data_IF_750252879324
#
_entry.id   IF_750252879324
#
_cell.length_a   1.000
_cell.length_b   1.000
_cell.length_c   1.000
_cell.angle_alpha   90.00
_cell.angle_beta   90.00
_cell.angle_gamma   90.00
#
_symmetry.space_group_name_H-M   'P 1'
#
loop_
_entity.id
_entity.type
_entity.pdbx_description
1 polymer ?
#
# COMPACT_ATOMS: atom_id res chain seq x y z
N UNK A 1 15.00 -43.48 1.92
CA UNK A 1 14.48 -43.27 2.59
C UNK A 1 13.86 -41.35 3.80
N UNK A 2 13.18 -41.46 5.14
CA UNK A 2 12.37 -40.14 5.48
C UNK A 2 13.83 -38.99 5.38
N UNK A 3 14.78 -39.61 5.44
CA UNK A 3 15.53 -38.22 5.00
C UNK A 3 15.63 -37.81 3.56
N UNK A 4 15.71 -38.82 2.56
CA UNK A 4 15.78 -38.49 1.22
C UNK A 4 14.03 -38.14 0.88
N UNK A 5 12.81 -38.44 1.47
CA UNK A 5 11.80 -37.97 1.20
C UNK A 5 11.89 -36.36 1.56
N UNK A 6 12.34 -36.22 2.53
CA UNK A 6 12.74 -34.51 2.94
C UNK A 6 13.13 -33.87 2.27
N UNK A 7 14.52 -33.92 1.22
CA UNK A 7 15.41 -33.49 0.93
C UNK A 7 14.32 -33.47 -0.65
N UNK A 8 14.11 -34.32 -1.04
CA UNK A 8 13.00 -34.44 -2.14
C UNK A 8 11.80 -32.98 -2.27
N UNK A 9 10.83 -33.25 -0.51
CA UNK A 9 10.35 -31.99 -0.65
C UNK A 9 10.65 -30.74 -0.88
N UNK A 10 12.12 -30.36 0.20
CA UNK A 10 12.85 -28.97 0.06
C UNK A 10 12.94 -28.71 -1.21
N UNK A 11 13.58 -29.34 -2.16
CA UNK A 11 13.84 -29.24 -3.85
C UNK A 11 12.83 -28.77 -4.04
N UNK A 12 11.31 -29.48 -4.23
CA UNK A 12 10.49 -29.14 -4.71
C UNK A 12 9.87 -27.47 -4.30
N UNK A 13 10.04 -27.18 -2.99
CA UNK A 13 9.52 -26.16 -2.60
C UNK A 13 10.55 -24.76 -3.30
N UNK A 14 11.76 -25.43 -2.49
CA UNK A 14 12.47 -24.48 -3.30
C UNK A 14 12.16 -24.11 -5.08
N UNK A 15 12.22 -25.05 -5.73
CA UNK A 15 12.05 -24.61 -7.08
C UNK A 15 10.90 -24.34 -7.75
N UNK A 16 9.38 -24.33 -6.86
CA UNK A 16 8.39 -24.14 -6.93
C UNK A 16 8.68 -22.13 -6.48
N UNK A 17 8.98 -22.15 -5.59
CA UNK A 17 9.28 -20.61 -5.01
C UNK A 17 10.72 -19.62 -5.78
N UNK A 18 11.37 -20.20 -6.90
CA UNK A 18 12.24 -19.90 -8.04
C UNK A 18 11.87 -19.79 -9.20
N UNK A 19 10.71 -20.50 -9.02
CA UNK A 19 9.74 -20.86 -10.85
C UNK A 19 8.51 -19.11 -10.35
N UNK A 20 7.90 -19.29 -9.80
CA UNK A 20 7.15 -18.03 -8.99
C UNK A 20 7.36 -16.96 -8.90
N UNK A 21 6.54 -15.58 -8.66
CA UNK A 21 6.87 -14.37 -8.82
C UNK A 21 7.31 -14.32 -7.48
N UNK A 22 7.85 -14.95 -6.31
CA UNK A 22 8.02 -14.68 -5.13
C UNK A 22 8.31 -13.95 -5.33
N UNK A 23 9.89 -13.45 -5.33
CA UNK A 23 11.28 -13.07 -5.17
C UNK A 23 10.87 -11.40 -5.36
N UNK A 24 10.11 -10.99 -6.47
CA UNK A 24 9.50 -9.79 -6.73
C UNK A 24 8.69 -9.41 -5.55
N UNK A 25 7.38 -10.26 -5.21
CA UNK A 25 6.15 -10.02 -4.21
C UNK A 25 7.25 -9.77 -2.92
N UNK A 26 7.51 -10.39 -2.23
CA UNK A 26 8.07 -10.45 -1.21
C UNK A 26 9.23 -9.36 -0.60
N UNK A 27 9.76 -8.97 -1.83
CA UNK A 27 10.41 -7.65 -1.35
C UNK A 27 9.62 -6.09 -1.39
N UNK A 28 8.22 -5.92 -1.99
CA UNK A 28 7.00 -5.27 -1.89
C UNK A 28 6.74 -5.25 -0.90
N UNK A 29 6.40 -6.42 -0.21
CA UNK A 29 5.74 -7.16 0.80
C UNK A 29 6.56 -6.34 2.26
N UNK A 30 7.98 -6.67 2.08
CA UNK A 30 9.08 -6.03 2.97
C UNK A 30 8.91 -4.18 3.15
N UNK A 31 8.79 -3.85 1.93
CA UNK A 31 8.76 -2.29 1.83
C UNK A 31 7.13 -2.21 2.74
N UNK A 32 6.08 -2.50 2.75
CA UNK A 32 5.07 -2.08 3.72
C UNK A 32 5.24 -2.82 4.80
N UNK A 33 6.23 -3.86 5.18
CA UNK A 33 5.66 -4.17 6.30
C UNK A 33 6.97 -3.00 7.05
N UNK A 34 8.00 -2.76 6.21
CA UNK A 34 8.97 -1.26 7.22
C UNK A 34 8.17 -0.21 7.09
N UNK A 35 7.22 0.17 6.02
CA UNK A 35 6.88 1.50 5.72
C UNK A 35 5.14 1.70 6.81
N UNK A 36 4.53 0.53 6.83
CA UNK A 36 2.97 0.60 7.02
C UNK A 36 3.01 0.00 8.08
N UNK A 37 4.40 -0.91 8.65
CA UNK A 37 3.87 -1.75 9.51
C UNK A 37 2.87 -2.88 9.67
N UNK A 38 2.19 -3.59 8.64
CA UNK A 38 1.58 -4.39 8.09
C UNK A 38 1.77 -4.68 6.85
N UNK A 39 2.41 -6.18 6.25
CA UNK A 39 2.19 -6.71 4.94
C UNK A 39 1.31 -7.80 4.74
N UNK A 40 1.12 -7.83 3.53
CA UNK A 40 -0.12 -9.07 3.20
C UNK A 40 0.34 -9.91 1.83
N UNK A 41 0.94 -10.78 1.85
CA UNK A 41 0.96 -11.33 0.72
C UNK A 41 0.25 -12.71 0.66
N UNK A 42 -0.39 -12.47 -0.91
CA UNK A 42 -0.99 -13.46 -1.27
C UNK A 42 -0.96 -14.46 -1.60
N UNK A 43 -0.90 -15.75 -1.78
CA UNK A 43 -0.38 -16.79 -2.54
C UNK A 43 -2.02 -17.69 -3.01
N UNK A 44 -1.76 -17.68 -4.58
CA UNK A 44 -2.70 -18.32 -5.50
C UNK A 44 -2.44 -19.54 -6.30
N UNK A 45 -2.95 -20.72 -6.50
CA UNK A 45 -2.73 -21.77 -7.49
C UNK A 45 -2.86 -20.90 -8.56
N UNK A 46 -1.99 -21.37 -9.95
CA UNK A 46 -2.54 -20.80 -11.47
C UNK A 46 -3.28 -21.43 -11.99
N UNK A 47 -3.45 -23.03 -11.65
CA UNK A 47 -4.99 -23.57 -12.10
C UNK A 47 -5.25 -24.47 -10.90
N UNK A 48 -6.50 -24.51 -10.49
CA UNK A 48 -7.04 -25.52 -9.33
C UNK A 48 -7.23 -26.97 -10.19
N UNK A 49 -7.03 -27.45 -10.94
CA UNK A 49 -7.46 -28.33 -12.07
C UNK A 49 -5.93 -29.18 -12.54
N UNK A 50 -5.35 -28.66 -12.99
CA UNK A 50 -3.80 -28.76 -12.83
C UNK A 50 -2.48 -27.96 -12.80
N UNK A 51 -1.90 -28.92 -12.02
CA UNK A 51 -1.01 -28.24 -10.62
C UNK A 51 0.11 -27.62 -12.32
N UNK A 52 0.15 -25.97 -12.05
CA UNK A 52 0.77 -25.44 -12.98
C UNK A 52 1.82 -24.19 -12.63
N UNK A 53 2.03 -24.38 -10.92
CA UNK A 53 2.64 -23.36 -10.10
C UNK A 53 1.81 -22.65 -9.40
N UNK A 54 2.34 -21.40 -8.53
CA UNK A 54 1.45 -20.56 -7.59
C UNK A 54 2.30 -19.05 -8.24
N UNK A 55 1.21 -18.47 -8.07
CA UNK A 55 1.46 -17.30 -8.16
C UNK A 55 1.64 -16.39 -6.39
N UNK A 56 2.29 -15.17 -6.28
CA UNK A 56 2.61 -14.31 -5.12
C UNK A 56 1.67 -13.05 -5.77
N UNK A 57 1.21 -12.19 -4.56
CA UNK A 57 0.37 -11.03 -4.80
C UNK A 57 0.55 -10.20 -3.90
N UNK A 58 1.36 -8.83 -3.72
CA UNK A 58 1.05 -8.20 -2.23
C UNK A 58 0.40 -7.79 -2.65
N UNK A 59 -0.48 -7.43 -1.40
CA UNK A 59 -1.92 -6.97 -1.42
C UNK A 59 -1.35 -5.18 -0.42
N UNK A 60 -1.86 -4.30 -1.63
CA UNK A 60 -1.43 -2.97 -0.70
C UNK A 60 -2.39 -2.58 0.54
N UNK A 61 -1.91 -2.44 1.47
CA UNK A 61 -2.81 -2.38 3.14
C UNK A 61 -3.50 -1.36 2.85
N UNK A 62 -3.69 -0.03 2.09
CA UNK A 62 -4.80 0.47 1.97
C UNK A 62 -6.30 -0.41 1.14
N UNK A 63 -5.94 -1.40 0.37
CA UNK A 63 -7.13 -1.60 -0.22
C UNK A 63 -7.32 -3.17 0.54
N UNK A 64 -6.63 -3.08 1.47
CA UNK A 64 -6.81 -4.74 2.42
C UNK A 64 -7.73 -4.55 3.91
N UNK A 65 -8.09 -5.17 3.91
CA UNK A 65 -8.62 -5.04 5.76
C UNK A 65 -8.50 -6.95 6.19
N UNK A 66 -8.14 -7.21 7.48
CA UNK A 66 -8.63 -8.56 8.04
C UNK A 66 -8.97 -8.29 9.71
N UNK A 67 -9.38 -9.48 10.04
CA UNK A 67 -9.33 -10.28 11.33
C UNK A 67 -8.95 -11.22 11.76
N UNK A 68 -8.64 -10.92 13.04
CA UNK A 68 -8.29 -12.25 13.47
C UNK A 68 -9.36 -13.40 14.66
N UNK A 69 -9.29 -14.11 14.17
CA UNK A 69 -9.33 -14.95 15.54
C UNK A 69 -9.18 -15.08 17.21
N UNK A 70 -10.02 -15.85 17.87
CA UNK A 70 -9.38 -15.87 19.32
C UNK A 70 -8.41 -16.37 19.33
N UNK A 71 -7.78 -17.25 18.45
CA UNK A 71 -6.67 -18.01 18.62
C UNK A 71 -5.08 -17.16 17.79
N UNK A 72 -5.51 -16.10 17.75
CA UNK A 72 -4.77 -14.93 16.58
C UNK A 72 -4.38 -15.28 14.97
N UNK A 73 -5.04 -16.65 14.78
CA UNK A 73 -4.88 -16.28 13.99
C UNK A 73 -5.85 -15.55 12.45
N UNK A 74 -5.28 -15.81 11.30
CA UNK A 74 -6.51 -14.75 10.42
C UNK A 74 -7.48 -15.39 10.39
N UNK A 75 -8.83 -15.04 10.73
CA UNK A 75 -9.75 -15.60 10.53
C UNK A 75 -10.84 -15.16 8.94
N UNK A 76 -10.60 -13.78 8.61
CA UNK A 76 -11.03 -13.26 7.40
C UNK A 76 -10.31 -12.12 7.00
N UNK A 77 -9.89 -12.42 5.56
CA UNK A 77 -9.39 -11.19 5.13
C UNK A 77 -10.18 -10.70 3.86
N UNK A 78 -10.49 -9.27 3.57
CA UNK A 78 -11.17 -8.43 2.78
C UNK A 78 -10.34 -7.65 1.51
N UNK A 79 -9.67 -7.78 0.28
CA UNK A 79 -9.35 -6.94 -0.41
C UNK A 79 -10.57 -6.35 -1.39
N UNK A 80 -10.12 -4.67 -1.29
CA UNK A 80 -10.89 -3.83 -2.57
C UNK A 80 -10.01 -4.48 -3.66
N UNK A 81 -11.51 -4.62 -4.89
CA UNK A 81 -10.73 -4.50 -6.46
C UNK A 81 -11.23 -3.29 -7.11
N UNK A 82 -10.69 -2.73 -7.80
CA UNK A 82 -11.21 -1.80 -8.52
C UNK A 82 -11.05 -1.87 -10.14
N UNK A 83 -12.10 -2.35 -10.60
CA UNK A 83 -12.16 -2.69 -12.39
C UNK A 83 -13.48 -1.84 -13.00
N UNK A 84 -12.98 -1.61 -14.40
CA UNK A 84 -13.60 -1.17 -15.59
C UNK A 84 -14.88 -1.91 -15.20
N UNK A 85 -15.64 -1.80 -16.41
CA UNK A 85 -16.93 -2.62 -16.65
C UNK A 85 -16.38 -3.67 -17.69
N UNK A 86 -15.20 -2.80 -18.56
CA UNK A 86 -14.73 -4.09 -19.38
C UNK A 86 -13.78 -5.29 -18.42
N UNK A 87 -12.98 -4.82 -17.84
CA UNK A 87 -12.58 -5.90 -17.01
C UNK A 87 -13.11 -6.59 -16.02
N UNK A 88 -14.12 -5.89 -15.64
CA UNK A 88 -15.28 -7.01 -14.75
C UNK A 88 -15.78 -7.88 -16.05
N UNK A 89 -16.55 -7.85 -17.08
CA UNK A 89 -16.96 -9.22 -18.28
C UNK A 89 -16.04 -9.51 -18.39
N UNK A 90 -14.60 -9.32 -18.89
CA UNK A 90 -13.38 -10.21 -18.86
C UNK A 90 -12.76 -11.24 -17.97
N UNK A 91 -13.13 -10.65 -16.28
CA UNK A 91 -12.70 -11.73 -15.55
C UNK A 91 -14.16 -12.48 -14.87
N UNK A 92 -15.24 -11.77 -15.03
CA UNK A 92 -16.67 -12.87 -14.85
C UNK A 92 -17.00 -12.84 -16.00
N UNK A 93 -17.03 -14.08 -17.16
CA UNK A 93 -17.81 -13.86 -18.07
C UNK A 93 -19.41 -14.03 -18.07
N UNK A 94 -19.55 -15.01 -17.08
CA UNK A 94 -20.64 -15.20 -16.66
C UNK A 94 -21.90 -14.73 -16.38
N UNK A 95 -21.20 -13.37 -15.79
CA UNK A 95 -22.33 -12.43 -15.21
C UNK A 95 -22.43 -11.30 -15.79
N UNK A 96 -23.71 -10.71 -15.89
CA UNK A 96 -24.17 -9.73 -17.01
C UNK A 96 -24.62 -8.31 -15.96
N UNK A 97 -23.36 -7.67 -16.31
CA UNK A 97 -22.91 -6.43 -15.98
C UNK A 97 -23.88 -4.87 -16.37
N UNK A 98 -24.05 -5.44 -17.43
CA UNK A 98 -25.55 -4.09 -18.15
C UNK A 98 -26.33 -3.89 -16.90
N UNK A 99 -26.94 -4.40 -16.13
CA UNK A 99 -28.08 -3.96 -15.41
C UNK A 99 -27.62 -3.47 -13.98
N UNK A 100 -25.97 -3.58 -13.51
CA UNK A 100 -25.86 -3.39 -12.04
C UNK A 100 -24.86 -2.38 -12.50
N UNK A 101 -24.43 -2.08 -13.93
CA UNK A 101 -23.01 -1.12 -13.63
C UNK A 101 -23.91 0.13 -14.42
N UNK A 102 -24.94 -0.09 -15.80
CA UNK A 102 -25.90 0.81 -16.78
C UNK A 102 -24.84 1.06 -17.64
N UNK A 103 -25.49 1.99 -17.92
CA UNK A 103 -24.65 3.01 -18.92
C UNK A 103 -23.50 4.01 -18.13
N UNK A 104 -22.85 3.36 -17.81
CA UNK A 104 -21.15 4.42 -16.93
C UNK A 104 -20.50 4.34 -17.98
N UNK A 105 -19.82 5.48 -17.38
CA UNK A 105 -18.18 5.83 -18.46
C UNK A 105 -17.55 4.83 -18.63
N UNK A 106 -17.20 4.40 -19.75
CA UNK A 106 -15.86 3.26 -19.89
C UNK A 106 -15.05 3.20 -19.12
N UNK A 107 -14.40 4.39 -18.43
CA UNK A 107 -13.28 4.75 -17.68
C UNK A 107 -13.84 4.29 -16.09
N UNK A 108 -15.17 4.52 -16.08
CA UNK A 108 -15.78 4.31 -14.61
C UNK A 108 -15.42 3.10 -13.73
N UNK A 109 -15.14 3.30 -12.99
CA UNK A 109 -14.02 1.97 -11.92
C UNK A 109 -15.27 1.86 -10.49
N UNK A 110 -15.65 0.03 -10.96
CA UNK A 110 -16.57 -0.50 -9.72
C UNK A 110 -15.63 -1.22 -8.73
N UNK A 111 -15.57 -0.84 -7.33
CA UNK A 111 -15.70 -0.93 -6.28
C UNK A 111 -15.92 -3.05 -6.22
N UNK A 112 -15.04 -3.86 -6.26
CA UNK A 112 -15.29 -5.43 -5.57
C UNK A 112 -14.43 -5.58 -4.85
N UNK A 113 -15.49 -6.25 -3.75
CA UNK A 113 -14.59 -6.89 -2.64
C UNK A 113 -14.73 -8.52 -2.52
N UNK A 114 -13.31 -8.71 -2.48
CA UNK A 114 -12.49 -9.92 -2.56
C UNK A 114 -13.06 -9.97 -0.93
N UNK A 115 -13.45 -11.56 -0.76
CA UNK A 115 -13.20 -12.08 0.69
C UNK A 115 -12.92 -13.20 1.16
N UNK A 116 -12.11 -13.42 1.75
CA UNK A 116 -11.72 -14.95 2.55
C UNK A 116 -11.89 -14.92 3.51
N UNK A 117 -12.88 -16.12 4.59
CA UNK A 117 -13.35 -16.35 5.73
C UNK A 117 -13.26 -17.90 5.70
N UNK A 118 -12.93 -18.34 7.13
CA UNK A 118 -13.24 -19.70 7.41
C UNK A 118 -14.40 -19.94 7.52
N UNK A 119 -14.86 -21.30 7.21
CA UNK A 119 -16.22 -21.82 7.51
C UNK A 119 -16.28 -22.44 8.51
N UNK A 120 -17.70 -22.72 9.27
CA UNK A 120 -17.52 -23.51 10.57
C UNK A 120 -18.18 -24.80 10.59
N UNK A 121 -18.57 -24.94 8.86
CA UNK A 121 -19.70 -26.40 8.43
C UNK A 121 -18.67 -27.04 7.80
N UNK A 122 -17.53 -27.43 8.26
CA UNK A 122 -16.70 -28.33 7.83
C UNK A 122 -16.88 -29.62 8.19
N UNK A 123 -17.47 -31.15 7.26
CA UNK A 123 -17.32 -32.31 7.48
C UNK A 123 -16.00 -32.93 7.99
N UNK A 124 -15.41 -33.10 8.81
CA UNK A 124 -14.37 -33.52 9.86
C UNK A 124 -14.30 -35.22 9.08
N UNK A 125 -15.25 -35.92 8.72
CA UNK A 125 -14.59 -36.98 8.01
C UNK A 125 -14.10 -36.96 6.39
N UNK A 126 -14.27 -36.13 5.81
CA UNK A 126 -13.45 -36.08 4.28
C UNK A 126 -12.32 -35.23 4.25
N UNK A 127 -11.91 -35.07 5.56
CA UNK A 127 -10.01 -34.48 5.87
C UNK A 127 -9.18 -35.53 4.48
N UNK A 128 -8.37 -34.87 3.71
CA UNK A 128 -7.70 -35.82 2.96
C UNK A 128 -8.22 -36.03 1.61
N UNK A 129 -9.58 -35.90 0.94
CA UNK A 129 -10.02 -35.78 0.06
C UNK A 129 -10.10 -34.63 -1.16
N UNK A 130 -10.22 -34.56 -2.16
CA UNK A 130 -10.35 -33.78 -3.11
C UNK A 130 -12.17 -33.09 -2.38
N UNK A 131 -12.21 -32.15 -2.71
CA UNK A 131 -13.57 -31.56 -2.00
C UNK A 131 -13.76 -30.35 -3.22
N UNK A 132 -15.10 -30.38 -3.66
CA UNK A 132 -15.59 -29.06 -4.43
C UNK A 132 -15.22 -27.97 -3.83
N UNK A 133 -14.84 -26.82 -4.55
CA UNK A 133 -14.52 -25.67 -4.02
C UNK A 133 -15.48 -25.56 -3.04
N UNK A 134 -16.87 -25.40 -2.98
CA UNK A 134 -17.97 -24.55 -1.76
C UNK A 134 -17.77 -25.47 -0.57
N UNK A 135 -17.12 -26.82 -0.69
CA UNK A 135 -17.15 -27.30 0.97
C UNK A 135 -15.34 -27.40 1.33
N UNK A 136 -14.56 -26.49 0.54
CA UNK A 136 -13.27 -26.35 1.52
C UNK A 136 -12.85 -25.56 2.57
N UNK A 137 -12.48 -25.78 3.47
CA UNK A 137 -11.93 -25.27 5.06
C UNK A 137 -12.17 -23.55 4.87
N UNK A 138 -11.75 -23.01 3.82
CA UNK A 138 -11.66 -21.48 3.80
C UNK A 138 -12.61 -21.05 2.51
N UNK A 139 -13.19 -20.36 2.72
CA UNK A 139 -14.48 -20.10 1.37
C UNK A 139 -13.74 -18.62 0.85
N UNK A 140 -13.93 -18.54 -0.46
CA UNK A 140 -13.93 -17.06 -1.24
C UNK A 140 -14.95 -16.75 -2.01
N UNK A 141 -15.61 -15.11 -1.66
CA UNK A 141 -16.64 -14.69 -2.64
C UNK A 141 -15.98 -13.45 -2.95
N UNK A 142 -16.10 -13.16 -4.04
CA UNK A 142 -16.36 -11.63 -4.81
C UNK A 142 -17.73 -11.01 -4.79
N UNK A 143 -17.88 -9.78 -4.11
CA UNK A 143 -19.29 -9.27 -4.03
C UNK A 143 -19.35 -8.12 -4.21
N UNK A 144 -19.97 -7.37 -5.80
CA UNK A 144 -20.11 -5.81 -6.40
C UNK A 144 -20.65 -4.90 -5.31
N UNK A 145 -19.75 -4.11 -4.58
CA UNK A 145 -19.47 -3.09 -3.99
C UNK A 145 -21.09 -2.62 -3.88
N UNK A 146 -21.54 -2.03 -4.80
CA UNK A 146 -22.83 -1.76 -4.95
C UNK A 146 -23.87 -1.71 -5.07
N UNK A 147 -24.26 -3.49 -5.69
CA UNK A 147 -25.23 -4.24 -5.56
C UNK A 147 -25.26 -5.18 -4.58
N UNK A 148 -24.74 -5.49 -3.72
CA UNK A 148 -23.74 -5.95 -2.78
C UNK A 148 -24.31 -7.78 -4.00
N UNK A 149 -24.28 -8.25 -4.74
CA UNK A 149 -24.07 -9.21 -5.08
C UNK A 149 -22.64 -10.19 -5.37
N UNK A 150 -23.34 -11.02 -5.19
CA UNK A 150 -22.17 -12.20 -5.49
C UNK A 150 -22.05 -12.85 -6.55
N UNK A 151 -20.34 -12.29 -7.38
CA UNK A 151 -19.80 -12.53 -8.66
C UNK A 151 -19.77 -13.87 -8.75
N UNK A 152 -18.66 -14.43 -8.09
CA UNK A 152 -18.02 -15.42 -7.82
C UNK A 152 -17.72 -16.26 -6.35
N UNK A 153 -17.93 -17.89 -6.41
CA UNK A 153 -17.99 -18.39 -4.65
C UNK A 153 -16.75 -19.71 -5.03
N UNK A 154 -15.75 -19.49 -4.54
CA UNK A 154 -15.01 -20.71 -4.74
C UNK A 154 -14.31 -21.33 -2.72
N UNK A 155 -13.57 -22.02 -3.11
CA UNK A 155 -12.65 -22.22 -1.40
C UNK A 155 -10.93 -22.40 -2.04
N UNK A 156 -10.13 -22.49 -0.71
CA UNK A 156 -9.19 -22.97 -0.78
C UNK A 156 -8.72 -24.16 0.63
N UNK A 157 -7.99 -24.87 0.28
CA UNK A 157 -7.56 -25.94 1.74
C UNK A 157 -7.25 -25.12 2.90
N UNK A 158 -6.17 -24.34 2.54
CA UNK A 158 -5.45 -23.55 3.92
C UNK A 158 -5.74 -21.86 3.23
N UNK A 159 -5.86 -21.24 4.55
CA UNK A 159 -5.76 -19.47 4.41
C UNK A 159 -4.72 -19.14 3.39
N UNK A 160 -5.08 -18.87 2.12
CA UNK A 160 -4.12 -18.10 1.16
C UNK A 160 -3.10 -16.73 1.73
N UNK A 161 -3.88 -15.60 2.38
CA UNK A 161 -3.26 -14.77 2.92
C UNK A 161 -2.42 -14.38 4.03
N UNK A 162 -1.24 -14.52 3.44
CA UNK A 162 0.00 -14.19 4.89
C UNK A 162 -0.22 -12.46 5.71
N UNK A 163 -1.13 -12.58 6.68
CA UNK A 163 -0.63 -11.38 7.06
C UNK A 163 0.49 -11.01 8.28
N UNK A 164 1.46 -10.32 7.42
CA UNK A 164 2.77 -10.08 8.66
C UNK A 164 2.60 -8.33 9.16
N UNK A 165 2.81 -8.58 10.55
CA UNK A 165 3.01 -6.99 11.45
C UNK A 165 4.40 -7.60 11.99
N UNK A 166 4.96 -5.95 11.78
CA UNK A 166 6.42 -5.69 12.45
C UNK A 166 6.19 -5.92 13.36
N UNK A 167 5.75 -4.92 14.06
CA UNK A 167 5.32 -5.52 15.97
C UNK A 167 3.54 -5.06 16.18
N UNK A 168 2.84 -5.86 17.24
CA UNK A 168 1.77 -5.99 17.45
C UNK A 168 1.86 -4.84 18.46
N UNK A 169 0.71 -3.77 18.63
CA UNK A 169 0.22 -2.86 19.63
C UNK A 169 -0.63 -3.05 20.30
N UNK A 170 -0.65 -2.98 21.66
CA UNK A 170 -2.11 -3.47 22.25
C UNK A 170 -3.07 -2.49 22.10
N UNK A 171 -4.33 -2.73 21.64
CA UNK A 171 -5.51 -2.41 21.50
C UNK A 171 -5.48 -1.93 19.71
N UNK A 172 -4.42 -2.25 18.95
CA UNK A 172 -4.36 -2.13 17.51
C UNK A 172 -4.40 -3.41 16.72
N UNK A 173 -5.50 -3.79 15.79
CA UNK A 173 -4.97 -4.66 14.85
C UNK A 173 -3.81 -4.81 13.85
N UNK A 174 -3.77 -3.56 13.58
CA UNK A 174 -2.41 -2.88 12.76
C UNK A 174 -1.05 -3.58 12.93
N UNK A 175 -0.35 -3.50 12.68
CA UNK A 175 1.29 -3.41 13.00
C UNK A 175 1.86 -2.33 12.89
N UNK A 176 2.75 -1.93 13.87
CA UNK A 176 3.74 -1.10 13.96
C UNK A 176 4.69 -0.91 13.43
N UNK A 177 5.09 0.22 12.14
CA UNK A 177 6.36 -0.28 11.94
C UNK A 177 7.54 0.74 12.33
N UNK A 178 8.51 0.63 12.10
CA UNK A 178 10.02 1.13 12.51
C UNK A 178 9.76 3.05 11.56
N UNK A 179 9.30 2.57 10.00
CA UNK A 179 8.75 4.24 10.26
C UNK A 179 8.47 4.82 10.91
N UNK A 180 7.50 4.53 11.63
CA UNK A 180 6.30 5.29 12.46
C UNK A 180 7.43 5.53 13.55
N UNK A 181 8.25 5.01 14.23
CA UNK A 181 9.27 5.37 15.42
C UNK A 181 9.80 6.40 14.58
N UNK A 182 10.74 6.51 13.17
CA UNK A 182 11.23 7.67 12.77
C UNK A 182 10.67 8.78 12.30
N UNK A 183 9.16 8.40 12.31
CA UNK A 183 8.55 9.95 11.31
C UNK A 183 8.59 10.94 11.90
N UNK A 184 8.74 11.40 13.33
CA UNK A 184 9.10 13.00 13.51
C UNK A 184 10.29 12.93 12.94
N UNK A 185 11.43 12.74 12.84
CA UNK A 185 12.64 12.83 12.49
C UNK A 185 12.62 12.96 10.74
N UNK A 186 12.24 12.13 10.34
CA UNK A 186 11.61 12.35 8.83
C UNK A 186 10.97 13.40 8.63
N UNK A 187 9.94 13.99 8.89
CA UNK A 187 9.23 15.20 8.94
C UNK A 187 9.75 16.30 9.41
N UNK A 188 10.64 16.38 10.27
CA UNK A 188 11.68 17.15 10.35
C UNK A 188 12.63 17.50 9.71
N UNK A 189 13.30 16.46 8.80
CA UNK A 189 14.28 16.48 8.22
C UNK A 189 14.04 16.94 7.18
N UNK A 190 12.87 16.47 6.34
CA UNK A 190 11.63 16.94 5.17
C UNK A 190 11.91 19.11 5.42
N UNK A 191 10.97 19.14 6.44
CA UNK A 191 11.08 20.42 6.96
C UNK A 191 12.18 21.36 6.32
N UNK A 192 13.33 20.70 7.45
CA UNK A 192 14.65 21.93 7.14
C UNK A 192 15.07 21.56 5.77
N UNK A 193 15.26 20.28 5.06
CA UNK A 193 15.60 20.79 3.33
C UNK A 193 15.12 21.59 2.65
N UNK A 194 13.20 21.95 3.16
CA UNK A 194 12.67 22.46 2.31
C UNK A 194 12.74 24.03 2.34
N UNK A 195 13.06 24.63 4.02
CA UNK A 195 13.34 25.76 4.18
C UNK A 195 15.20 26.23 3.63
N UNK A 196 15.65 25.25 3.93
CA UNK A 196 17.33 25.64 3.81
C UNK A 196 17.17 25.52 1.56
N UNK A 197 15.84 25.17 1.26
CA UNK A 197 16.39 25.13 -0.14
C UNK A 197 15.76 26.67 -0.44
N UNK A 198 14.68 27.00 0.01
CA UNK A 198 14.23 28.22 0.16
C UNK A 198 15.06 29.49 0.03
N UNK A 199 15.38 29.29 2.02
CA UNK A 199 16.91 29.89 1.95
C UNK A 199 18.06 30.44 1.14
N UNK A 200 18.34 29.00 0.23
CA UNK A 200 19.33 29.07 -1.15
C UNK A 200 18.71 29.96 -1.91
N UNK A 201 17.49 29.74 -2.33
CA UNK A 201 16.81 30.81 -3.45
C UNK A 201 16.93 31.85 -3.18
N UNK A 202 16.64 32.59 -1.56
CA UNK A 202 16.81 33.75 -1.55
C UNK A 202 18.19 34.21 -1.37
N UNK A 203 19.56 33.28 -1.05
CA UNK A 203 20.65 33.61 -1.26
C UNK A 203 21.55 34.02 -2.73
N UNK A 204 20.32 33.17 -3.73
CA UNK A 204 21.05 33.70 -4.90
C UNK A 204 19.66 34.76 -5.80
N UNK A 205 19.14 34.74 -5.69
CA UNK A 205 18.31 35.95 -5.84
C UNK A 205 17.16 36.81 -4.45
N UNK A 206 17.55 37.76 -3.89
CA UNK A 206 17.42 38.07 -2.74
C UNK A 206 16.70 39.46 -2.96
N UNK A 207 15.59 39.27 -2.13
CA UNK A 207 14.15 40.27 -2.59
C UNK A 207 14.94 41.57 -2.28
N UNK A 208 14.26 42.47 -2.90
CA UNK A 208 15.09 44.05 -3.47
C UNK A 208 14.31 45.16 -2.76
N UNK A 209 15.31 45.66 -2.11
CA UNK A 209 13.89 47.05 -1.97
C UNK A 209 14.28 48.11 -3.09
N UNK A 210 12.72 48.78 -3.33
CA UNK A 210 12.39 49.51 -4.70
C UNK A 210 11.85 50.78 -4.00
N UNK A 211 11.87 51.76 -4.64
CA UNK A 211 10.86 53.35 -4.16
C UNK A 211 9.81 53.48 -5.15
N UNK A 212 9.00 53.96 -4.38
CA UNK A 212 7.87 54.46 -4.69
C UNK A 212 7.40 55.75 -4.17
N UNK A 213 6.54 56.30 -5.22
CA UNK A 213 5.75 57.40 -4.45
C UNK A 213 4.80 57.49 -3.43
N UNK A 214 4.73 57.38 -1.89
CA UNK A 214 4.03 57.32 -0.98
C UNK A 214 2.23 56.06 -1.58
N UNK A 215 3.00 54.80 -0.85
CA UNK A 215 2.12 54.29 0.46
C UNK A 215 2.61 53.02 0.81
N UNK A 216 2.34 52.94 2.05
CA UNK A 216 3.20 51.84 3.06
C UNK A 216 2.78 50.19 2.52
N UNK A 217 3.87 49.20 1.70
CA UNK A 217 3.63 48.21 0.73
C UNK A 217 3.81 46.89 2.07
N UNK A 218 3.00 46.35 2.28
CA UNK A 218 3.61 44.95 2.98
C UNK A 218 4.73 44.61 2.76
N UNK A 219 5.81 43.38 3.26
CA UNK A 219 6.91 43.18 2.99
C UNK A 219 7.13 42.17 2.23
N UNK A 220 7.19 41.91 0.79
CA UNK A 220 7.54 40.87 0.44
C UNK A 220 8.63 39.89 0.51
N UNK A 221 8.46 38.66 1.21
CA UNK A 221 9.99 37.94 1.51
C UNK A 221 10.06 36.94 0.55
N UNK A 222 9.35 36.78 -0.59
CA UNK A 222 9.78 35.31 -1.40
C UNK A 222 11.22 35.78 -2.45
N UNK A 223 11.55 34.92 -3.15
CA UNK A 223 13.36 35.16 -3.81
C UNK A 223 12.53 35.41 -4.96
N UNK A 224 13.64 36.86 -5.27
CA UNK A 224 13.56 37.85 -5.80
C UNK A 224 11.77 39.06 -5.78
N UNK A 225 11.47 39.05 -4.76
CA UNK A 225 10.52 39.38 -4.10
C UNK A 225 10.71 40.80 -4.23
N UNK A 226 10.08 42.34 -4.68
CA UNK A 226 10.11 43.25 -4.70
C UNK A 226 9.07 44.18 -4.02
N UNK A 227 10.31 44.77 -2.52
CA UNK A 227 9.24 45.38 -1.19
C UNK A 227 9.48 47.30 -1.28
N UNK A 228 8.69 47.96 -1.35
CA UNK A 228 8.76 49.25 -1.54
C UNK A 228 9.10 50.17 -0.31
N UNK A 229 9.84 50.84 -0.63
CA UNK A 229 10.76 52.24 0.41
C UNK A 229 10.40 53.41 -0.41
N UNK A 230 10.54 53.94 1.61
CA UNK A 230 10.23 55.60 0.62
C UNK A 230 11.77 56.36 0.13
N UNK A 231 12.98 56.10 0.78
CA UNK A 231 14.37 56.62 0.23
C UNK A 231 14.92 55.71 -0.78
N UNK A 232 15.59 56.64 -1.62
CA UNK A 232 16.06 55.68 -2.76
C UNK A 232 17.74 55.52 -2.37
N UNK A 233 18.14 56.21 -1.24
CA UNK A 233 19.73 55.45 -0.91
C UNK A 233 19.26 54.24 -0.07
N UNK A 234 18.00 53.18 0.52
CA UNK A 234 17.79 52.18 1.18
C UNK A 234 17.19 51.29 -0.23
N UNK A 235 17.69 51.43 -1.34
CA UNK A 235 17.75 50.06 -2.25
C UNK A 235 18.78 49.60 -2.14
N UNK A 236 18.71 48.52 -1.30
CA UNK A 236 19.82 47.62 -1.27
C UNK A 236 19.11 46.02 -1.21
N UNK A 237 19.46 44.54 -1.39
CA UNK A 237 19.06 43.85 -1.05
C UNK A 237 18.89 43.43 0.28
N UNK A 238 17.67 42.73 0.30
CA UNK A 238 17.37 42.12 1.77
C UNK A 238 18.48 41.41 2.36
N UNK A 239 19.62 41.03 2.81
CA UNK A 239 20.15 40.60 3.73
C UNK A 239 20.47 39.78 4.62
N UNK A 240 19.56 38.13 4.63
CA UNK A 240 19.92 37.93 5.83
C UNK A 240 20.92 36.89 6.15
N UNK A 241 21.39 37.14 7.39
CA UNK A 241 22.46 36.32 7.60
C UNK A 241 22.47 35.06 7.60
N UNK A 242 22.41 34.37 6.32
CA UNK A 242 21.93 32.64 6.23
C UNK A 242 23.58 31.93 6.18
N UNK A 243 23.40 30.97 7.12
CA UNK A 243 24.66 29.80 7.57
C UNK A 243 24.00 28.80 6.99
N UNK A 244 24.20 28.26 5.96
CA UNK A 244 24.15 27.16 5.19
C UNK A 244 24.64 25.79 5.61
N UNK A 245 25.82 25.77 6.52
CA UNK A 245 26.89 24.94 7.15
C UNK A 245 26.58 24.26 8.49
N UNK A 246 25.74 25.02 8.86
CA UNK A 246 25.00 24.82 9.83
C UNK A 246 23.35 23.76 9.62
N UNK A 247 22.87 24.59 8.72
CA UNK A 247 21.93 23.89 8.21
C UNK A 247 22.10 22.23 7.50
N UNK A 248 23.43 22.02 7.09
CA UNK A 248 23.97 20.66 6.44
C UNK A 248 24.07 19.89 7.21
N UNK A 249 25.13 20.00 8.84
CA UNK A 249 25.40 19.35 9.62
C UNK A 249 24.13 19.04 10.43
N UNK A 250 22.99 19.31 10.39
CA UNK A 250 21.60 19.18 11.17
C UNK A 250 21.13 17.94 10.27
N UNK A 251 21.30 18.12 8.74
CA UNK A 251 21.13 16.93 8.03
C UNK A 251 21.45 16.15 8.10
N UNK A 252 22.72 16.05 8.47
CA UNK A 252 23.89 14.74 8.36
C UNK A 252 23.60 13.70 9.58
N UNK A 253 23.10 14.25 10.64
CA UNK A 253 22.99 14.04 12.10
C UNK A 253 21.98 13.07 12.16
#
# INVERSE_FOLDING_TARGET
GAKEWLELVQNQVWQTLLESDFNMEIAETYLDLCGFGTAILFLEELDEENWNGVTFTAIPVRDAYFEYGADDNVLRVYRRLQYTRVQLEDKFPDHDFEAVVGASDVDEKHDVIFCVYKRDDIDEENEGKSRAPEARPYGYKYVLHQSAEELEVGGYYDMPAFVARWKKVSGSQWGHSPAFICLSDILQLNEVVAQTSEARAKAIDPPMLTTERGIISDLDMNPGGLTMVTDISELVPLIAGMRFDQANEEIQR
#
